data_IF_984163948365
#
_entry.id   IF_984163948365
#
_cell.length_a   1.000
_cell.length_b   1.000
_cell.length_c   1.000
_cell.angle_alpha   90.00
_cell.angle_beta   90.00
_cell.angle_gamma   90.00
#
_symmetry.space_group_name_H-M   'P 1'
#
loop_
_entity.id
_entity.type
_entity.pdbx_description
1 polymer ?
#
# COMPACT_ATOMS: atom_id res chain seq x y z
N UNK A 1 -99.35 -50.74 -51.42
CA UNK A 1 -100.75 -50.07 -52.02
C UNK A 1 -100.31 -48.39 -52.24
N UNK A 2 -100.30 -47.69 -53.72
CA UNK A 2 -100.27 -46.92 -53.94
C UNK A 2 -100.51 -45.50 -53.12
N UNK A 3 -99.28 -44.92 -53.71
CA UNK A 3 -100.08 -43.09 -53.79
C UNK A 3 -98.71 -42.36 -53.79
N UNK A 4 -98.02 -41.64 -54.89
CA UNK A 4 -98.24 -41.10 -56.11
C UNK A 4 -98.23 -39.09 -55.67
N UNK A 5 -97.49 -38.44 -55.84
CA UNK A 5 -97.59 -37.09 -56.47
C UNK A 5 -96.10 -36.46 -55.87
N UNK A 6 -95.39 -35.91 -56.57
CA UNK A 6 -95.60 -34.87 -57.72
C UNK A 6 -94.36 -33.23 -57.28
N UNK A 7 -93.24 -33.30 -57.68
CA UNK A 7 -92.41 -31.92 -57.50
C UNK A 7 -92.91 -30.37 -57.81
N UNK A 8 -92.23 -29.11 -57.63
CA UNK A 8 -91.18 -29.00 -57.13
C UNK A 8 -90.52 -27.32 -56.20
N UNK A 9 -89.22 -27.26 -55.84
CA UNK A 9 -89.00 -26.16 -56.20
C UNK A 9 -88.05 -24.64 -55.38
N UNK A 10 -87.16 -24.56 -55.99
CA UNK A 10 -86.22 -23.48 -55.45
C UNK A 10 -85.27 -23.54 -54.06
N UNK A 11 -84.12 -23.94 -54.60
CA UNK A 11 -82.84 -22.94 -54.10
C UNK A 11 -83.01 -21.58 -54.01
N UNK A 12 -82.63 -20.70 -53.44
CA UNK A 12 -81.94 -19.34 -53.01
C UNK A 12 -80.90 -19.81 -52.22
N UNK A 13 -79.98 -19.48 -52.90
CA UNK A 13 -78.49 -19.18 -52.52
C UNK A 13 -78.41 -17.66 -51.95
N UNK A 14 -78.67 -17.19 -50.43
CA UNK A 14 -78.12 -15.76 -50.02
C UNK A 14 -76.27 -16.00 -50.20
N UNK A 15 -75.73 -15.46 -51.13
CA UNK A 15 -74.29 -15.18 -50.61
C UNK A 15 -74.29 -13.61 -50.27
N UNK A 16 -73.80 -13.88 -48.79
CA UNK A 16 -73.38 -12.47 -48.35
C UNK A 16 -71.74 -12.19 -48.91
N UNK A 17 -72.24 -10.94 -49.59
CA UNK A 17 -71.18 -10.18 -50.25
C UNK A 17 -70.23 -9.52 -48.62
N UNK A 18 -69.12 -10.30 -48.04
CA UNK A 18 -68.34 -9.54 -47.02
C UNK A 18 -67.42 -8.76 -48.20
N UNK A 19 -67.39 -7.47 -47.64
CA UNK A 19 -66.32 -6.52 -48.64
C UNK A 19 -64.53 -7.76 -47.87
N UNK A 20 -64.00 -7.23 -48.82
CA UNK A 20 -62.45 -7.88 -48.80
C UNK A 20 -62.09 -7.02 -47.60
N UNK A 21 -61.52 -8.04 -46.39
CA UNK A 21 -60.88 -7.62 -45.29
C UNK A 21 -59.43 -7.38 -45.23
N UNK A 22 -58.93 -5.58 -45.17
CA UNK A 22 -58.25 -5.55 -45.46
C UNK A 22 -56.92 -6.03 -44.60
N UNK A 23 -56.57 -7.21 -45.00
CA UNK A 23 -55.65 -8.10 -44.56
C UNK A 23 -54.16 -7.51 -44.64
N UNK A 24 -53.80 -6.79 -45.79
CA UNK A 24 -52.35 -6.49 -46.24
C UNK A 24 -52.02 -5.25 -45.77
N UNK A 25 -52.49 -4.31 -45.11
CA UNK A 25 -51.94 -3.47 -44.40
C UNK A 25 -51.65 -3.47 -42.84
N UNK A 26 -52.01 -4.70 -42.15
CA UNK A 26 -51.88 -5.44 -41.34
C UNK A 26 -50.78 -5.98 -41.04
N UNK A 27 -50.60 -7.08 -42.40
CA UNK A 27 -49.05 -7.67 -42.96
C UNK A 27 -48.06 -6.74 -43.09
N UNK A 28 -47.71 -5.72 -43.55
CA UNK A 28 -47.20 -4.88 -44.19
C UNK A 28 -46.30 -4.33 -42.59
N UNK A 29 -47.78 -3.72 -42.00
CA UNK A 29 -46.93 -2.88 -40.38
C UNK A 29 -46.28 -4.17 -39.60
N UNK A 30 -46.66 -5.37 -39.85
CA UNK A 30 -46.40 -6.63 -38.94
C UNK A 30 -44.72 -6.65 -39.28
N UNK A 31 -44.06 -6.89 -40.68
CA UNK A 31 -42.91 -7.13 -41.09
C UNK A 31 -42.19 -6.22 -40.85
N UNK A 32 -42.93 -4.73 -40.99
CA UNK A 32 -41.62 -3.81 -40.55
C UNK A 32 -41.45 -3.78 -39.25
N UNK A 33 -42.07 -3.55 -38.40
CA UNK A 33 -42.26 -3.89 -36.38
C UNK A 33 -41.18 -5.16 -36.73
N UNK A 34 -41.18 -6.55 -37.26
CA UNK A 34 -40.40 -7.13 -36.64
C UNK A 34 -39.03 -7.18 -37.19
N UNK A 35 -38.81 -6.58 -38.04
CA UNK A 35 -37.76 -6.17 -38.61
C UNK A 35 -36.76 -5.03 -37.86
N UNK A 36 -37.59 -3.82 -37.45
CA UNK A 36 -37.21 -3.16 -36.31
C UNK A 36 -36.68 -3.63 -34.75
N UNK A 37 -37.59 -4.73 -34.09
CA UNK A 37 -36.92 -5.41 -33.35
C UNK A 37 -36.04 -6.22 -33.66
N UNK A 38 -35.92 -6.88 -34.47
CA UNK A 38 -34.64 -7.26 -35.37
C UNK A 38 -33.12 -6.85 -35.39
N UNK A 39 -33.35 -5.41 -35.54
CA UNK A 39 -32.40 -4.48 -35.56
C UNK A 39 -31.88 -4.06 -34.31
N UNK A 40 -32.67 -3.96 -33.54
CA UNK A 40 -32.35 -4.33 -31.69
C UNK A 40 -32.06 -4.98 -31.11
N UNK A 41 -32.10 -6.37 -31.87
CA UNK A 41 -31.97 -7.75 -30.65
C UNK A 41 -30.19 -7.60 -31.26
N UNK A 42 -29.72 -7.22 -32.58
CA UNK A 42 -28.59 -7.00 -33.02
C UNK A 42 -27.97 -5.71 -32.40
N UNK A 43 -27.95 -4.73 -32.18
CA UNK A 43 -27.36 -3.69 -31.84
C UNK A 43 -27.70 -3.11 -30.32
N UNK A 44 -28.65 -3.83 -29.40
CA UNK A 44 -28.89 -3.20 -28.39
C UNK A 44 -28.20 -3.99 -27.22
N UNK A 45 -27.83 -3.44 -25.84
CA UNK A 45 -27.22 -3.93 -24.90
C UNK A 45 -28.05 -5.43 -24.22
N UNK A 46 -27.31 -5.96 -23.65
CA UNK A 46 -28.24 -7.41 -23.05
C UNK A 46 -29.73 -7.36 -22.67
N UNK A 47 -30.04 -6.30 -22.00
CA UNK A 47 -31.39 -6.67 -21.23
C UNK A 47 -32.35 -6.14 -22.45
N UNK A 48 -31.85 -5.14 -23.47
CA UNK A 48 -32.57 -5.28 -24.80
C UNK A 48 -32.58 -5.86 -25.70
N UNK A 49 -31.37 -6.86 -25.80
CA UNK A 49 -31.44 -8.20 -26.71
C UNK A 49 -32.69 -9.39 -26.41
N UNK A 50 -32.39 -9.81 -25.29
CA UNK A 50 -33.19 -10.73 -24.44
C UNK A 50 -34.65 -10.18 -24.42
N UNK A 51 -35.15 -9.18 -23.98
CA UNK A 51 -36.16 -8.50 -24.54
C UNK A 51 -37.27 -8.98 -26.25
N UNK A 52 -36.08 -8.08 -26.69
CA UNK A 52 -36.09 -8.12 -28.55
C UNK A 52 -36.36 -9.58 -28.73
N UNK A 53 -35.18 -10.61 -28.39
CA UNK A 53 -35.07 -11.90 -28.47
C UNK A 53 -36.78 -12.79 -28.54
N UNK A 54 -37.07 -12.25 -26.78
CA UNK A 54 -38.46 -13.16 -26.74
C UNK A 54 -39.85 -12.49 -27.54
N UNK A 55 -39.59 -11.20 -27.51
CA UNK A 55 -41.21 -10.53 -29.03
C UNK A 55 -41.22 -11.08 -29.82
N UNK A 56 -39.57 -11.76 -30.79
CA UNK A 56 -39.68 -11.97 -31.92
C UNK A 56 -39.92 -13.68 -32.17
N UNK A 57 -39.42 -14.19 -30.90
CA UNK A 57 -39.91 -15.91 -30.59
C UNK A 57 -41.79 -15.94 -30.33
N UNK A 58 -42.11 -14.21 -29.98
CA UNK A 58 -43.79 -14.28 -30.12
C UNK A 58 -44.87 -13.89 -30.90
N UNK A 59 -45.92 -13.52 -30.27
CA UNK A 59 -46.97 -13.09 -31.95
C UNK A 59 -46.48 -11.59 -32.27
N UNK A 60 -47.35 -11.37 -33.22
CA UNK A 60 -47.29 -9.61 -33.79
C UNK A 60 -47.75 -8.61 -32.38
N UNK A 61 -48.61 -9.52 -31.66
CA UNK A 61 -49.01 -8.54 -30.28
C UNK A 61 -47.70 -7.79 -29.48
N UNK A 62 -46.89 -8.98 -28.89
CA UNK A 62 -45.79 -9.13 -28.84
C UNK A 62 -44.77 -8.05 -28.43
N UNK A 63 -44.50 -8.22 -30.24
CA UNK A 63 -43.89 -7.16 -31.16
C UNK A 63 -44.13 -5.76 -30.88
N UNK A 64 -44.91 -5.49 -30.71
CA UNK A 64 -46.04 -4.49 -30.63
C UNK A 64 -45.46 -4.05 -28.99
N UNK A 65 -46.09 -4.64 -28.05
CA UNK A 65 -45.66 -4.68 -26.77
C UNK A 65 -44.46 -3.93 -26.40
N UNK A 66 -43.42 -4.98 -26.95
CA UNK A 66 -42.01 -4.60 -26.77
C UNK A 66 -41.34 -3.07 -27.11
N UNK A 67 -41.70 -2.60 -28.36
CA UNK A 67 -41.69 -1.17 -29.06
C UNK A 67 -42.42 -0.69 -28.54
N UNK A 68 -43.54 -0.21 -27.95
CA UNK A 68 -44.54 0.74 -27.34
C UNK A 68 -43.77 0.59 -25.83
N UNK A 69 -43.40 -0.44 -25.33
CA UNK A 69 -43.35 -0.06 -23.63
C UNK A 69 -42.10 -0.73 -22.89
N UNK A 70 -41.84 -2.17 -23.43
CA UNK A 70 -40.70 -3.18 -22.88
C UNK A 70 -39.30 -2.10 -22.91
N UNK A 71 -39.19 -1.93 -24.39
CA UNK A 71 -38.12 -1.60 -24.68
C UNK A 71 -37.48 -0.59 -24.46
N UNK A 72 -37.95 0.35 -23.59
CA UNK A 72 -37.71 1.52 -22.62
C UNK A 72 -37.40 1.52 -21.68
N UNK A 73 -38.00 0.53 -20.66
CA UNK A 73 -37.54 -0.32 -19.52
C UNK A 73 -36.07 -1.34 -19.80
N UNK A 74 -36.21 -1.53 -20.65
CA UNK A 74 -35.08 -2.44 -21.36
C UNK A 74 -33.86 -1.76 -21.74
N UNK A 75 -33.72 -0.85 -22.18
CA UNK A 75 -32.94 0.57 -21.94
C UNK A 75 -32.45 0.91 -21.09
N UNK A 76 -33.43 1.27 -20.27
CA UNK A 76 -32.50 1.98 -18.88
C UNK A 76 -32.05 1.24 -18.32
N UNK A 77 -32.60 0.12 -17.92
CA UNK A 77 -31.49 -1.63 -17.04
C UNK A 77 -30.10 -1.36 -17.56
N UNK A 78 -29.94 -1.35 -19.52
CA UNK A 78 -29.12 -1.64 -19.76
C UNK A 78 -27.95 -0.10 -19.44
N UNK A 79 -28.66 0.90 -19.27
CA UNK A 79 -27.65 2.26 -19.25
C UNK A 79 -27.51 2.24 -17.47
N UNK A 80 -28.46 1.90 -16.57
CA UNK A 80 -28.33 1.51 -15.44
C UNK A 80 -26.81 0.62 -14.67
N UNK A 81 -27.10 -0.40 -15.41
CA UNK A 81 -25.77 -1.50 -15.80
C UNK A 81 -24.21 -0.64 -16.26
N UNK A 82 -24.50 -0.07 -17.24
CA UNK A 82 -23.53 0.82 -17.53
C UNK A 82 -22.85 1.83 -16.25
N UNK A 83 -23.96 2.34 -15.83
CA UNK A 83 -23.72 3.62 -14.80
C UNK A 83 -22.73 2.43 -13.56
N UNK A 84 -23.47 1.68 -12.76
CA UNK A 84 -23.25 1.13 -12.15
C UNK A 84 -21.48 0.20 -12.30
N UNK A 85 -21.01 0.24 -13.42
CA UNK A 85 -19.99 0.13 -13.73
C UNK A 85 -19.03 1.07 -13.63
N UNK A 86 -19.50 2.30 -13.60
CA UNK A 86 -18.60 3.38 -13.39
C UNK A 86 -18.38 3.77 -12.09
N UNK A 87 -19.38 3.65 -11.15
CA UNK A 87 -20.00 3.85 -9.94
C UNK A 87 -18.52 2.69 -9.20
N UNK A 88 -18.47 1.53 -9.78
CA UNK A 88 -17.89 0.67 -8.53
C UNK A 88 -16.41 0.85 -8.97
N UNK A 89 -15.85 1.60 -10.26
CA UNK A 89 -14.74 1.49 -10.82
C UNK A 89 -13.97 3.32 -10.45
N UNK A 90 -15.11 4.33 -9.99
CA UNK A 90 -14.90 5.67 -9.82
C UNK A 90 -14.18 6.21 -8.38
N UNK A 91 -14.36 7.23 -8.50
CA UNK A 91 -13.67 8.11 -7.16
C UNK A 91 -14.80 8.42 -6.20
N UNK A 92 -14.92 9.41 -6.07
CA UNK A 92 -16.09 9.92 -4.68
C UNK A 92 -17.00 10.58 -5.82
N UNK A 93 -16.58 11.50 -6.14
CA UNK A 93 -17.43 12.34 -6.95
C UNK A 93 -17.77 11.94 -8.15
N UNK A 94 -17.25 10.99 -9.14
CA UNK A 94 -17.83 10.48 -9.99
C UNK A 94 -18.83 9.27 -9.50
N UNK A 95 -18.56 8.84 -8.19
CA UNK A 95 -19.74 7.96 -7.77
C UNK A 95 -21.17 8.96 -7.27
N UNK A 96 -20.91 10.39 -6.55
CA UNK A 96 -21.77 11.27 -7.08
C UNK A 96 -22.70 11.52 -7.72
N UNK A 97 -22.02 11.34 -9.18
CA UNK A 97 -22.35 11.81 -10.36
C UNK A 97 -23.06 10.49 -10.65
N UNK A 98 -22.76 9.50 -11.05
CA UNK A 98 -23.64 8.49 -10.97
C UNK A 98 -24.88 7.90 -10.05
N UNK A 99 -24.88 8.52 -8.70
CA UNK A 99 -25.90 8.39 -7.83
C UNK A 99 -26.85 9.25 -8.20
N UNK A 100 -26.45 10.49 -8.45
CA UNK A 100 -27.60 11.82 -9.28
C UNK A 100 -28.29 11.19 -10.42
N UNK A 101 -27.55 10.51 -11.45
CA UNK A 101 -28.22 10.04 -12.69
C UNK A 101 -29.41 8.66 -12.42
N UNK A 102 -28.82 7.67 -11.62
CA UNK A 102 -29.32 7.17 -11.38
C UNK A 102 -30.94 7.35 -10.39
N UNK A 103 -30.66 8.38 -9.68
CA UNK A 103 -31.99 8.72 -8.82
C UNK A 103 -32.97 9.71 -9.73
N UNK A 104 -32.60 10.32 -10.72
CA UNK A 104 -33.13 10.46 -11.39
C UNK A 104 -34.63 9.96 -12.15
N UNK A 105 -34.52 8.86 -12.23
CA UNK A 105 -35.18 7.62 -12.60
C UNK A 105 -35.37 8.06 -14.71
N UNK A 106 -34.44 9.05 -14.91
CA UNK A 106 -34.83 9.34 -16.56
C UNK A 106 -33.62 8.84 -16.95
N UNK A 107 -34.10 8.14 -18.42
CA UNK A 107 -33.38 7.42 -19.32
C UNK A 107 -32.11 8.89 -20.12
N UNK A 108 -33.15 9.79 -20.53
CA UNK A 108 -32.40 10.78 -21.15
C UNK A 108 -31.10 11.16 -20.12
N UNK A 109 -30.98 11.30 -18.60
CA UNK A 109 -30.15 11.94 -17.86
C UNK A 109 -28.97 11.26 -17.47
N UNK A 110 -29.24 9.82 -17.71
CA UNK A 110 -28.49 8.14 -17.28
C UNK A 110 -27.50 8.64 -18.83
N UNK A 111 -28.08 8.45 -19.89
CA UNK A 111 -27.26 9.10 -21.15
C UNK A 111 -26.71 9.83 -21.16
N UNK A 112 -26.84 11.20 -21.00
CA UNK A 112 -26.30 12.57 -20.50
C UNK A 112 -24.71 12.20 -19.51
N UNK A 113 -25.25 11.40 -18.75
CA UNK A 113 -24.09 11.14 -17.49
C UNK A 113 -23.07 9.92 -18.32
N UNK A 114 -23.61 9.11 -19.29
CA UNK A 114 -22.79 7.76 -19.81
C UNK A 114 -21.79 8.70 -20.64
N UNK A 115 -22.22 9.50 -22.02
CA UNK A 115 -21.87 10.38 -22.53
C UNK A 115 -20.30 11.23 -21.77
N UNK A 116 -20.82 11.87 -21.55
CA UNK A 116 -19.70 13.15 -20.92
C UNK A 116 -20.06 13.15 -19.56
N UNK A 117 -21.28 13.44 -18.69
CA UNK A 117 -21.30 13.72 -16.93
C UNK A 117 -20.47 13.34 -16.36
N UNK A 118 -19.81 11.77 -16.64
CA UNK A 118 -18.56 11.53 -15.19
C UNK A 118 -17.75 12.12 -15.76
N UNK A 119 -17.26 12.79 -16.94
CA UNK A 119 -15.78 13.24 -16.92
C UNK A 119 -15.58 14.44 -16.14
N UNK A 120 -16.26 15.61 -16.08
CA UNK A 120 -15.65 16.27 -14.71
C UNK A 120 -15.49 15.97 -13.29
N UNK A 121 -16.33 14.97 -13.06
CA UNK A 121 -15.59 14.27 -11.76
C UNK A 121 -14.73 13.34 -11.43
N UNK A 122 -14.49 12.66 -12.72
CA UNK A 122 -13.24 12.16 -12.98
C UNK A 122 -11.95 12.81 -12.96
N UNK A 123 -12.05 14.09 -13.34
CA UNK A 123 -11.01 15.09 -13.43
C UNK A 123 -11.16 15.76 -11.85
N UNK A 124 -12.29 16.16 -11.30
CA UNK A 124 -11.89 16.45 -9.80
C UNK A 124 -11.61 15.03 -8.64
N UNK A 125 -11.75 14.04 -9.27
CA UNK A 125 -11.25 12.78 -8.11
C UNK A 125 -9.83 12.67 -8.73
N UNK A 126 -9.07 12.82 -9.90
CA UNK A 126 -7.77 12.75 -10.11
C UNK A 126 -7.04 13.70 -9.51
N UNK A 127 -7.72 15.74 -9.67
CA UNK A 127 -7.07 16.10 -8.78
C UNK A 127 -6.85 16.04 -6.97
N UNK A 128 -7.84 15.68 -6.85
CA UNK A 128 -8.10 15.20 -5.13
C UNK A 128 -7.17 14.24 -4.95
N UNK A 129 -6.86 12.88 -5.76
CA UNK A 129 -5.30 12.02 -5.77
C UNK A 129 -4.39 12.50 -5.66
N UNK A 130 -4.26 13.61 -6.79
CA UNK A 130 -2.72 14.30 -6.84
C UNK A 130 -2.53 15.11 -5.60
N UNK A 131 -3.39 15.90 -5.19
CA UNK A 131 -2.85 16.53 -4.26
C UNK A 131 -2.84 15.56 -2.80
N UNK A 132 -3.69 14.39 -2.68
CA UNK A 132 -3.13 13.87 -1.72
C UNK A 132 -1.30 13.26 -1.27
N UNK A 133 -1.23 12.64 -2.62
CA UNK A 133 -0.02 12.42 -3.12
C UNK A 133 0.73 13.71 -3.02
N UNK A 134 0.79 14.73 -3.32
CA UNK A 134 1.75 16.17 -2.63
C UNK A 134 1.98 16.34 -1.60
N UNK A 135 0.86 16.11 -1.00
CA UNK A 135 0.94 16.67 0.58
C UNK A 135 1.51 15.53 1.37
N UNK A 136 1.56 13.99 1.11
CA UNK A 136 2.02 12.96 1.60
C UNK A 136 3.52 13.15 1.36
N UNK A 137 3.98 13.06 0.05
CA UNK A 137 5.28 13.35 -0.81
C UNK A 137 6.13 13.52 -0.27
N UNK A 138 7.62 13.33 -0.85
CA UNK A 138 8.86 14.29 -0.02
C UNK A 138 8.66 15.58 -1.05
N UNK A 139 9.97 16.02 -0.64
CA UNK A 139 9.99 17.83 -1.76
C UNK A 139 10.13 17.68 -3.44
N UNK A 140 10.81 16.16 -4.18
CA UNK A 140 10.19 15.82 -5.23
C UNK A 140 9.27 15.66 -5.69
N UNK A 141 8.40 14.63 -5.04
CA UNK A 141 7.18 14.23 -5.13
C UNK A 141 6.22 15.68 -5.13
N UNK A 142 6.23 16.56 -4.19
CA UNK A 142 5.89 17.70 -4.06
C UNK A 142 5.72 18.73 -4.98
N UNK A 143 6.94 18.45 -5.33
CA UNK A 143 7.60 20.01 -6.77
C UNK A 143 6.96 19.21 -7.93
N UNK A 144 7.04 18.20 -8.18
CA UNK A 144 6.33 17.40 -9.38
C UNK A 144 4.70 17.56 -9.16
N UNK A 145 3.80 17.59 -8.09
CA UNK A 145 2.37 17.03 -8.08
C UNK A 145 1.62 18.97 -8.19
N UNK A 146 3.09 19.72 -7.30
CA UNK A 146 2.34 21.07 -7.65
C UNK A 146 2.28 21.47 -9.03
N UNK A 147 3.38 21.43 -9.59
CA UNK A 147 3.76 21.61 -11.47
C UNK A 147 2.15 20.97 -12.16
N UNK A 148 1.73 19.45 -11.85
CA UNK A 148 0.60 19.23 -12.69
C UNK A 148 -0.59 19.74 -12.04
N UNK A 149 -0.74 20.00 -10.52
CA UNK A 149 -2.09 20.47 -10.23
C UNK A 149 -2.13 21.69 -11.03
N UNK A 150 -0.75 22.99 -11.13
CA UNK A 150 -1.16 24.25 -11.83
C UNK A 150 -1.29 23.87 -13.15
N UNK A 151 -1.16 22.91 -13.88
CA UNK A 151 -1.32 22.74 -15.02
C UNK A 151 -2.54 21.74 -15.71
N UNK A 152 -3.09 21.27 -16.77
CA UNK A 152 -4.02 20.51 -17.31
C UNK A 152 -4.56 19.44 -16.94
N UNK A 153 -5.53 18.55 -17.14
CA UNK A 153 -5.88 17.31 -16.64
C UNK A 153 -4.53 16.22 -17.17
N UNK A 154 -4.31 16.56 -18.61
CA UNK A 154 -3.32 15.92 -19.36
C UNK A 154 -2.12 15.77 -17.96
N UNK A 155 -1.75 16.63 -17.61
CA UNK A 155 0.07 16.94 -16.13
C UNK A 155 -0.59 16.21 -15.37
N UNK A 156 -1.91 16.30 -14.48
CA UNK A 156 -2.38 15.60 -13.63
C UNK A 156 -2.14 14.42 -13.89
N UNK A 157 -2.59 13.79 -15.04
CA UNK A 157 -2.85 12.36 -15.06
C UNK A 157 -1.11 11.73 -15.01
N UNK A 158 -0.58 12.55 -16.24
CA UNK A 158 1.01 12.14 -16.43
C UNK A 158 1.80 12.37 -14.97
N UNK A 159 1.56 13.42 -14.10
CA UNK A 159 1.95 12.83 -12.93
C UNK A 159 1.59 11.77 -11.86
N UNK A 160 0.44 11.21 -12.03
CA UNK A 160 -0.33 9.98 -11.71
C UNK A 160 0.37 8.73 -12.33
N UNK A 161 0.79 8.69 -13.22
CA UNK A 161 0.94 7.75 -13.88
C UNK A 161 2.32 7.05 -13.90
N UNK A 162 3.14 8.75 -14.10
CA UNK A 162 4.54 8.65 -14.69
C UNK A 162 5.43 9.05 -13.76
N UNK A 163 5.28 10.75 -13.09
CA UNK A 163 6.02 11.51 -12.42
C UNK A 163 6.43 11.27 -11.34
N UNK A 164 5.18 10.86 -10.44
CA UNK A 164 5.25 10.77 -9.09
C UNK A 164 6.17 9.40 -8.66
N UNK A 165 6.91 8.69 -9.78
CA UNK A 165 7.67 7.21 -8.98
C UNK A 165 8.63 7.72 -8.82
N UNK A 166 9.77 8.51 -10.23
CA UNK A 166 10.73 8.75 -10.45
C UNK A 166 11.27 9.84 -8.96
N UNK A 167 10.10 10.60 -8.89
CA UNK A 167 10.23 11.62 -7.89
C UNK A 167 10.50 11.11 -6.38
N UNK A 168 9.80 10.11 -6.11
CA UNK A 168 9.42 9.59 -5.11
C UNK A 168 11.26 8.80 -5.01
N UNK A 169 11.48 8.01 -5.90
CA UNK A 169 13.40 7.17 -5.80
C UNK A 169 14.20 8.04 -5.44
N UNK A 170 13.90 9.57 -6.04
CA UNK A 170 14.73 11.09 -5.31
C UNK A 170 14.80 11.34 -4.57
N UNK A 171 13.60 11.76 -3.87
CA UNK A 171 13.36 11.78 -2.51
C UNK A 171 13.80 10.94 -1.40
N UNK A 172 13.50 9.47 -1.70
CA UNK A 172 13.95 8.24 -0.93
C UNK A 172 15.83 7.90 -1.48
N UNK A 173 16.32 8.16 -2.31
CA UNK A 173 17.76 8.32 -2.62
C UNK A 173 18.83 9.52 -1.49
N UNK A 174 18.00 10.79 -1.55
CA UNK A 174 18.25 12.06 -0.68
C UNK A 174 17.97 11.58 0.51
N UNK A 175 17.26 11.30 1.30
CA UNK A 175 16.76 10.64 2.51
C UNK A 175 17.75 9.43 3.09
N UNK A 176 18.12 8.55 2.08
CA UNK A 176 18.90 7.77 1.94
C UNK A 176 20.57 8.06 2.28
N UNK A 177 20.86 9.17 1.48
CA UNK A 177 22.43 10.46 1.59
C UNK A 177 22.23 10.92 2.91
N UNK A 178 20.91 11.65 3.34
CA UNK A 178 21.57 12.10 4.69
C UNK A 178 21.79 11.08 5.60
N UNK A 179 20.92 9.85 5.76
CA UNK A 179 20.72 9.41 6.82
C UNK A 179 22.23 8.67 6.79
N UNK A 180 23.14 8.07 5.88
CA UNK A 180 24.39 8.13 5.80
C UNK A 180 25.21 8.88 5.81
N UNK A 181 24.60 10.53 5.39
CA UNK A 181 26.01 11.92 6.08
C UNK A 181 25.87 11.72 7.78
N UNK A 182 24.66 12.00 8.46
CA UNK A 182 24.43 11.79 9.70
C UNK A 182 25.09 10.93 10.63
N UNK A 183 25.47 9.41 9.81
CA UNK A 183 25.14 7.79 10.81
C UNK A 183 26.47 7.79 11.23
N UNK A 184 27.34 6.53 11.87
CA UNK A 184 28.41 6.28 12.13
C UNK A 184 28.88 4.96 11.26
N UNK A 185 30.50 4.82 10.87
CA UNK A 185 30.75 3.87 10.26
C UNK A 185 29.96 2.48 9.68
N UNK A 186 29.30 2.27 10.42
CA UNK A 186 27.94 1.07 9.93
C UNK A 186 27.14 1.59 9.17
N UNK A 187 26.12 2.70 9.78
CA UNK A 187 25.11 3.22 8.72
C UNK A 187 25.78 3.98 7.54
N UNK A 188 27.30 4.25 7.28
CA UNK A 188 27.50 4.65 6.27
C UNK A 188 28.01 3.70 5.28
N UNK A 189 28.38 2.65 5.92
CA UNK A 189 28.48 1.38 4.96
C UNK A 189 27.19 1.01 4.47
N UNK A 190 26.11 0.53 5.48
CA UNK A 190 25.13 0.20 4.99
C UNK A 190 24.03 1.07 3.82
N UNK A 191 23.79 2.22 4.02
CA UNK A 191 23.94 3.14 3.43
C UNK A 191 24.05 3.07 1.86
N UNK A 192 26.09 3.12 1.74
CA UNK A 192 26.49 3.02 0.67
C UNK A 192 25.91 1.51 -0.35
N UNK A 193 26.12 0.81 0.56
CA UNK A 193 25.42 -0.85 -0.28
C UNK A 193 24.41 -0.40 -1.04
N UNK A 194 23.09 -0.17 -0.38
CA UNK A 194 21.87 -0.01 -0.68
C UNK A 194 21.91 1.52 -1.50
N UNK A 195 22.51 2.45 -1.62
CA UNK A 195 22.60 3.51 -2.64
C UNK A 195 23.42 2.88 -4.26
N UNK A 196 23.95 2.04 -3.87
CA UNK A 196 24.61 1.46 -4.81
C UNK A 196 23.56 0.39 -5.70
N UNK A 197 22.69 -0.11 -4.90
CA UNK A 197 21.67 -1.18 -5.53
C UNK A 197 20.27 -0.72 -6.08
N UNK A 198 19.68 -1.17 -6.17
CA UNK A 198 18.16 -0.48 -7.06
C UNK A 198 17.15 0.49 -5.80
N UNK A 199 16.25 0.80 -6.61
CA UNK A 199 15.31 1.37 -5.91
C UNK A 199 14.69 0.52 -4.64
N UNK A 200 14.83 -0.27 -4.69
CA UNK A 200 13.78 -1.72 -3.64
C UNK A 200 15.38 -1.53 -2.54
N UNK A 201 16.27 -1.79 -2.80
CA UNK A 201 17.58 -1.85 -1.82
C UNK A 201 17.36 -0.03 -1.08
N UNK A 202 17.43 0.47 -1.74
CA UNK A 202 17.19 1.91 -0.93
C UNK A 202 16.08 2.11 0.34
N UNK A 203 14.71 1.54 -0.08
CA UNK A 203 14.02 1.38 0.15
C UNK A 203 13.75 0.29 1.35
N UNK A 204 14.56 -1.05 1.27
CA UNK A 204 14.53 -1.52 2.18
C UNK A 204 15.81 -1.45 3.57
N UNK A 205 16.42 -0.51 2.72
CA UNK A 205 17.77 0.13 3.77
C UNK A 205 16.71 1.54 4.74
N UNK A 206 16.00 2.41 3.82
CA UNK A 206 14.98 2.79 4.90
C UNK A 206 13.94 2.35 5.44
N UNK A 207 13.54 1.23 5.54
CA UNK A 207 12.59 0.47 6.34
C UNK A 207 13.28 -0.31 7.42
N UNK A 208 14.50 -0.79 7.19
CA UNK A 208 14.99 -1.24 8.29
C UNK A 208 16.37 -1.33 8.72
N UNK A 209 16.99 -1.26 7.49
CA UNK A 209 18.56 -1.49 7.16
C UNK A 209 19.28 0.06 8.17
N UNK A 210 18.28 0.92 8.22
CA UNK A 210 19.19 2.26 9.19
C UNK A 210 18.86 1.81 10.53
N UNK A 211 18.20 1.08 11.02
CA UNK A 211 17.87 0.78 12.29
C UNK A 211 18.76 -0.05 12.76
N UNK A 212 19.58 -1.19 11.85
CA UNK A 212 20.26 -2.51 12.14
C UNK A 212 21.44 -1.62 12.41
N UNK A 213 21.59 -0.55 11.51
CA UNK A 213 23.17 -0.37 10.87
C UNK A 213 23.37 0.80 12.37
N UNK A 214 22.30 2.05 12.57
CA UNK A 214 22.75 2.25 13.91
C UNK A 214 22.76 1.06 15.12
N UNK A 215 22.24 0.48 15.46
CA UNK A 215 22.05 -0.14 16.50
C UNK A 215 23.53 -0.90 16.85
N UNK A 216 24.28 -1.07 15.61
CA UNK A 216 25.42 -1.37 15.48
C UNK A 216 26.88 -0.25 15.68
N UNK A 217 26.47 0.80 15.22
CA UNK A 217 27.04 2.01 15.66
C UNK A 217 27.32 2.25 17.12
N UNK A 218 26.45 2.33 17.93
CA UNK A 218 25.67 2.09 19.18
C UNK A 218 26.90 0.88 20.24
N UNK A 219 26.71 -0.01 19.75
CA UNK A 219 27.40 -1.21 20.05
C UNK A 219 28.68 -0.84 19.90
N UNK A 220 28.91 -0.77 18.88
CA UNK A 220 30.70 -0.66 18.48
C UNK A 220 30.93 0.72 19.27
N UNK A 221 30.26 1.58 19.87
CA UNK A 221 30.72 3.07 20.83
C UNK A 221 31.16 1.84 21.69
N UNK A 222 29.50 1.33 22.14
CA UNK A 222 29.93 0.80 24.01
C UNK A 222 31.02 -0.28 24.00
N UNK A 223 31.15 -0.84 23.54
CA UNK A 223 32.43 -1.58 23.15
C UNK A 223 34.02 -1.13 23.64
N UNK A 224 33.70 -0.16 22.63
CA UNK A 224 34.94 0.91 22.37
C UNK A 224 35.30 1.33 24.01
N UNK A 225 34.63 1.93 24.84
CA UNK A 225 33.96 2.70 26.10
C UNK A 225 34.61 1.27 27.03
N UNK A 226 34.03 0.44 26.78
CA UNK A 226 34.42 -0.76 28.01
C UNK A 226 35.82 -1.17 27.70
N UNK A 227 36.30 -1.17 26.42
CA UNK A 227 37.91 -1.65 26.52
C UNK A 227 38.65 -0.44 26.88
N UNK A 228 38.87 1.02 26.90
CA UNK A 228 39.17 1.84 27.33
C UNK A 228 39.03 1.51 29.29
N UNK A 229 37.56 1.47 29.84
CA UNK A 229 37.73 1.08 31.24
C UNK A 229 38.19 -0.27 31.52
N UNK A 230 38.59 -1.19 30.78
CA UNK A 230 39.50 -2.41 31.10
C UNK A 230 40.88 -2.13 31.27
N UNK A 231 41.63 -1.45 29.79
CA UNK A 231 42.60 -0.83 29.88
C UNK A 231 42.82 0.05 30.99
N UNK A 232 42.68 0.79 31.75
CA UNK A 232 42.48 1.47 32.32
C UNK A 232 43.28 0.76 33.85
N UNK A 233 41.56 0.50 34.45
CA UNK A 233 42.23 -0.81 35.16
C UNK A 233 42.78 -1.58 35.34
N UNK A 234 43.26 -2.31 34.00
CA UNK A 234 44.25 -3.10 33.80
C UNK A 234 45.99 -2.52 34.38
N UNK A 235 45.94 -1.08 33.75
CA UNK A 235 47.39 0.06 34.17
C UNK A 235 47.33 -0.03 35.94
N UNK A 236 45.73 0.30 36.40
CA UNK A 236 46.22 0.75 37.71
C UNK A 236 46.29 -0.62 38.39
N UNK A 237 46.42 -1.55 38.14
CA UNK A 237 46.31 -3.53 38.39
C UNK A 237 47.32 -3.11 38.37
N UNK A 238 48.52 -2.72 37.25
CA UNK A 238 49.71 -3.18 37.44
C UNK A 238 50.77 -1.97 38.26
N UNK A 239 49.94 -1.15 38.56
CA UNK A 239 51.21 -0.16 39.24
C UNK A 239 50.44 -0.50 40.76
N UNK A 240 49.74 -1.08 40.98
CA UNK A 240 49.02 -1.50 42.64
C UNK A 240 50.18 -2.96 42.79
N UNK A 241 50.46 -3.76 41.52
CA UNK A 241 51.38 -4.58 41.64
C UNK A 241 52.85 -4.39 42.10
N UNK A 242 53.01 -3.64 41.28
CA UNK A 242 54.68 -3.02 41.42
C UNK A 242 54.99 -2.27 42.73
N UNK A 243 54.03 -1.48 43.53
CA UNK A 243 53.99 -1.19 45.05
C UNK A 243 53.71 -1.95 45.98
N UNK A 244 53.02 -3.18 45.65
CA UNK A 244 53.17 -4.12 46.32
C UNK A 244 54.37 -5.00 46.46
N UNK A 245 55.03 -4.94 45.67
CA UNK A 245 56.52 -5.94 45.42
C UNK A 245 57.31 -5.27 46.32
N UNK A 246 57.49 -3.68 45.88
CA UNK A 246 58.26 -2.95 46.15
C UNK A 246 57.83 -2.73 48.09
N UNK A 247 56.80 -3.22 48.36
CA UNK A 247 56.17 -2.79 50.02
C UNK A 247 56.50 -4.24 50.24
N UNK A 248 56.57 -5.67 49.53
CA UNK A 248 57.00 -6.60 50.15
C UNK A 248 58.61 -6.84 49.93
N UNK A 249 59.35 -6.30 49.35
CA UNK A 249 61.27 -6.54 49.59
C UNK A 249 61.34 -4.99 50.21
N UNK A 250 60.68 -3.84 51.01
CA UNK A 250 60.90 -3.18 51.85
C UNK A 250 60.67 -4.26 53.60
N UNK A 251 59.64 -4.68 53.68
CA UNK A 251 59.09 -6.16 54.73
C UNK A 251 60.53 -7.37 54.96
N UNK A 252 61.00 -7.48 53.78
CA UNK A 252 61.76 -8.41 53.46
C UNK A 252 63.22 -8.02 54.21
N UNK A 253 63.37 -7.06 53.84
CA UNK A 253 64.70 -5.95 54.38
C UNK A 253 64.50 -6.24 55.89
N UNK A 254 63.36 -5.43 56.11
CA UNK A 254 63.14 -5.00 57.80
C UNK A 254 63.41 -5.94 58.52
N UNK A 255 62.74 -7.54 58.29
CA UNK A 255 62.52 -8.25 58.77
C UNK A 255 63.97 -9.22 58.81
N UNK A 256 65.00 -8.77 58.23
CA UNK A 256 66.37 -9.41 57.85
C UNK A 256 67.37 -9.06 58.89
N UNK A 257 66.80 -7.45 58.56
CA UNK A 257 67.77 -6.10 59.59
C UNK A 257 66.90 -6.40 61.22
N UNK A 258 66.29 -6.80 61.30
CA UNK A 258 65.38 -7.32 62.94
C UNK A 258 65.87 -8.30 63.11
N UNK A 259 66.41 -9.74 62.45
CA UNK A 259 67.44 -10.36 62.82
C UNK A 259 68.37 -9.78 63.38
N UNK A 260 69.08 -9.62 62.61
CA UNK A 260 70.41 -9.39 62.47
C UNK A 260 70.72 -8.37 64.06
N UNK A 261 69.93 -7.48 64.32
CA UNK A 261 69.70 -7.04 65.78
C UNK A 261 69.41 -7.89 67.10
N UNK A 262 68.38 -8.81 66.55
CA UNK A 262 68.44 -9.43 67.24
C UNK A 262 69.22 -10.54 67.70
N UNK A 263 70.32 -11.11 66.69
CA UNK A 263 71.38 -12.11 66.78
C UNK A 263 72.32 -11.13 67.75
N UNK A 264 72.45 -9.99 67.50
CA UNK A 264 73.20 -9.08 68.14
C UNK A 264 73.15 -8.79 69.42
N UNK A 265 72.24 -8.29 69.90
CA UNK A 265 71.52 -8.53 71.13
C UNK A 265 71.71 -9.81 71.90
N UNK A 266 71.74 -10.81 71.53
CA UNK A 266 71.50 -12.25 72.20
C UNK A 266 73.59 -12.63 72.41
N UNK A 267 73.96 -12.04 71.36
CA UNK A 267 75.26 -12.54 71.45
C UNK A 267 76.12 -11.43 72.46
N UNK A 268 75.43 -9.93 72.82
CA UNK A 268 76.11 -8.80 74.08
C UNK A 268 75.84 -9.77 74.95
N UNK A 269 74.57 -10.42 75.10
CA UNK A 269 73.30 -10.84 76.87
C UNK A 269 73.95 -11.71 76.89
N UNK A 270 74.67 -12.85 75.97
CA UNK A 270 75.81 -13.98 76.79
C UNK A 270 76.95 -13.13 76.96
N UNK A 271 77.55 -12.52 76.38
CA UNK A 271 78.75 -11.96 76.66
C UNK A 271 79.22 -10.99 78.35
N UNK A 272 77.51 -10.39 78.73
CA UNK A 272 77.48 -9.89 79.64
C UNK A 272 77.45 -11.25 80.65
N UNK A 273 76.25 -12.16 80.39
CA UNK A 273 76.67 -13.49 81.39
C UNK A 273 77.70 -13.93 81.51
N UNK A 274 78.26 -13.86 80.58
CA UNK A 274 79.67 -14.66 80.92
C UNK A 274 80.86 -13.61 82.15
N UNK A 275 80.62 -12.28 81.45
CA UNK A 275 81.50 -11.14 82.11
C UNK A 275 80.68 -11.25 83.84
N UNK A 276 79.59 -11.32 84.18
CA UNK A 276 78.70 -11.47 85.21
C UNK A 276 79.21 -12.77 86.15
N UNK A 277 79.19 -13.52 85.77
CA UNK A 277 79.97 -15.38 85.87
C UNK A 277 81.57 -15.22 86.64
N UNK A 278 82.37 -14.00 85.80
CA UNK A 278 83.97 -14.17 85.70
C UNK A 278 83.91 -12.69 87.51
N UNK A 279 82.75 -12.26 87.56
CA UNK A 279 83.41 -11.12 89.11
C UNK A 279 83.36 -12.07 90.07
N UNK A 280 84.54 -12.01 90.75
CA UNK A 280 84.48 -12.77 92.33
C UNK A 280 83.73 -11.48 93.30
N UNK A 281 82.88 -12.12 93.95
CA UNK A 281 82.80 -11.32 95.04
C UNK A 281 83.91 -11.11 95.38
N UNK A 282 84.36 -9.64 96.12
CA UNK A 282 85.07 -9.42 96.61
C UNK A 282 84.08 -8.38 96.94
N UNK A 283 83.23 -9.22 98.71
CA UNK A 283 83.48 -8.13 99.72
C UNK A 283 84.35 -9.33 100.87
N UNK A 284 84.48 -7.79 101.62
CA UNK A 284 85.40 -7.91 102.85
C UNK A 284 86.90 -7.95 102.80
#
# INVERSE_FOLDING_TARGET
MLCLCLLPLTLLTGLLDAPPAAATGLQENGVVARGRVAELWTTGGPTVKAAAEAALLGTDEDVQTFLDSEKDFAEFTDYSISATRIFTSGGVTVREAVSKALRSGSKEDLLKFLKDGWKEPAETDMRILATQITTAGGPEVNKAGQAALRGSIEDVRKFLEQERFPAQETDDRIRATQIMSAGGPATKEAANVALRGSIEDVREFLAVGQNIARNRDQERATVSQLAEQAKQAGEEAKQQTEAAKSASERAVRAARDAKDLADQAKAESEAAGESAAKTPFLMA
#
